data_IF_658957634133
#
_entry.id   IF_658957634133
#
_cell.length_a   1.000
_cell.length_b   1.000
_cell.length_c   1.000
_cell.angle_alpha   90.00
_cell.angle_beta   90.00
_cell.angle_gamma   90.00
#
_symmetry.space_group_name_H-M   'P 1'
#
loop_
_entity.id
_entity.type
_entity.pdbx_description
1 polymer ?
#
# COMPACT_ATOMS: atom_id res chain seq x y z
N UNK A 1 9.02 10.32 -23.48
CA UNK A 1 7.56 10.70 -23.51
C UNK A 1 6.59 9.60 -23.06
N UNK A 2 6.93 8.61 -24.14
CA UNK A 2 6.40 7.34 -24.02
C UNK A 2 6.53 6.46 -22.92
N UNK A 3 7.57 6.72 -22.90
CA UNK A 3 8.46 5.84 -20.98
C UNK A 3 7.62 6.42 -20.13
N UNK A 4 7.20 7.32 -19.70
CA UNK A 4 6.19 8.28 -18.91
C UNK A 4 5.03 7.58 -18.69
N UNK A 5 4.29 7.15 -19.81
CA UNK A 5 2.82 7.16 -20.16
C UNK A 5 3.40 5.94 -19.32
N UNK A 6 4.31 4.85 -19.99
CA UNK A 6 3.90 3.27 -19.76
C UNK A 6 4.02 3.14 -17.81
N UNK A 7 5.26 4.35 -17.63
CA UNK A 7 5.43 3.92 -15.78
C UNK A 7 3.70 4.40 -15.41
N UNK A 8 3.09 5.41 -15.78
CA UNK A 8 1.89 5.96 -15.62
C UNK A 8 0.44 5.10 -15.50
N UNK A 9 0.87 4.34 -15.93
CA UNK A 9 -0.10 3.15 -16.71
C UNK A 9 -0.04 1.92 -16.20
N UNK A 10 1.05 1.98 -15.39
CA UNK A 10 1.00 0.54 -14.85
C UNK A 10 0.82 0.16 -13.68
N UNK A 11 -0.21 -0.93 -13.54
CA UNK A 11 -1.27 -1.23 -12.79
C UNK A 11 -0.43 -1.75 -11.40
N UNK A 12 -1.14 -0.71 -10.32
CA UNK A 12 -0.52 -1.16 -8.98
C UNK A 12 -1.65 -1.78 -7.95
N UNK A 13 -1.73 -1.84 -7.10
CA UNK A 13 -2.53 -2.99 -6.20
C UNK A 13 -3.38 -1.74 -5.89
N UNK A 14 -3.25 -0.23 -5.65
CA UNK A 14 -3.81 0.78 -5.06
C UNK A 14 -4.62 1.48 -5.92
N UNK A 15 -4.47 1.40 -7.60
CA UNK A 15 -5.13 1.65 -8.49
C UNK A 15 -5.92 1.04 -8.86
N UNK A 16 -5.56 -0.31 -8.80
CA UNK A 16 -6.66 -1.86 -9.10
C UNK A 16 -8.23 -1.25 -8.02
N UNK A 17 -7.76 -1.16 -6.52
CA UNK A 17 -8.94 -0.90 -5.93
C UNK A 17 -9.55 0.31 -6.26
N UNK A 18 -8.97 1.41 -6.37
CA UNK A 18 -9.61 2.27 -7.18
C UNK A 18 -10.33 2.39 -8.44
N UNK A 19 -10.19 1.46 -9.62
CA UNK A 19 -11.19 1.51 -10.37
C UNK A 19 -12.10 0.45 -9.91
N UNK A 20 -12.31 -0.18 -8.94
CA UNK A 20 -13.85 -0.73 -7.93
C UNK A 20 -14.68 0.38 -8.05
N UNK A 21 -14.14 1.71 -7.89
CA UNK A 21 -15.36 2.60 -7.15
C UNK A 21 -16.37 2.60 -8.83
N UNK A 22 -15.93 2.46 -9.90
CA UNK A 22 -16.87 2.47 -11.41
C UNK A 22 -17.97 1.56 -11.17
N UNK A 23 -17.72 0.09 -10.45
CA UNK A 23 -18.25 -0.76 -10.17
C UNK A 23 -19.57 -0.45 -8.84
N UNK A 24 -19.98 0.57 -8.32
CA UNK A 24 -20.88 0.85 -7.33
C UNK A 24 -20.27 1.58 -6.39
N UNK A 25 -21.25 1.97 -5.42
CA UNK A 25 -20.82 2.99 -4.08
C UNK A 25 -20.57 2.10 -3.07
N UNK A 26 -20.65 0.87 -2.94
CA UNK A 26 -20.30 -0.14 -2.15
C UNK A 26 -19.15 0.38 -2.07
N UNK A 27 -17.79 0.18 -2.71
CA UNK A 27 -16.47 0.05 -3.31
C UNK A 27 -16.08 1.52 -2.58
N UNK A 28 -17.00 2.69 -2.36
CA UNK A 28 -16.44 3.73 -2.15
C UNK A 28 -16.29 3.76 -0.55
N UNK A 29 -16.61 2.96 0.63
CA UNK A 29 -16.46 3.24 1.49
C UNK A 29 -14.95 1.81 1.80
N UNK A 30 -14.88 1.41 0.97
CA UNK A 30 -13.23 0.47 0.72
C UNK A 30 -12.57 1.81 0.65
N UNK A 31 -12.48 2.14 -0.49
CA UNK A 31 -11.52 3.10 -1.35
C UNK A 31 -11.40 4.22 -0.24
N UNK A 32 -12.44 4.81 0.58
CA UNK A 32 -11.97 5.90 1.27
C UNK A 32 -11.49 5.76 2.69
N UNK A 33 -11.59 4.32 3.43
CA UNK A 33 -11.11 3.81 4.61
C UNK A 33 -9.71 3.69 3.96
N UNK A 34 -9.33 3.45 3.26
CA UNK A 34 -8.02 2.94 2.60
C UNK A 34 -6.93 4.47 2.69
N UNK A 35 -7.83 5.40 2.08
CA UNK A 35 -7.29 6.49 2.16
C UNK A 35 -7.10 7.49 3.07
N UNK A 36 -7.84 7.06 3.82
CA UNK A 36 -8.15 7.42 5.75
C UNK A 36 -6.83 6.87 6.70
N UNK A 37 -7.11 5.57 6.28
CA UNK A 37 -5.67 4.95 6.96
C UNK A 37 -4.68 4.75 6.60
N UNK A 38 -4.50 4.94 5.20
CA UNK A 38 -3.10 5.12 4.86
C UNK A 38 -2.09 6.29 5.61
N UNK A 39 -3.26 7.50 5.80
CA UNK A 39 -2.60 8.67 6.34
C UNK A 39 -2.47 8.50 7.90
N UNK A 40 -3.09 7.74 8.30
CA UNK A 40 -2.99 7.62 9.76
C UNK A 40 -1.98 6.84 10.13
N UNK A 41 -1.47 5.63 9.20
CA UNK A 41 -0.77 4.31 9.24
C UNK A 41 0.81 5.17 8.77
N UNK A 42 0.73 5.62 8.21
CA UNK A 42 2.36 6.51 7.99
C UNK A 42 2.72 7.28 8.68
N UNK A 43 1.84 7.76 9.19
CA UNK A 43 2.03 8.96 10.53
C UNK A 43 2.39 7.86 11.92
N UNK A 44 1.83 6.74 11.90
CA UNK A 44 2.47 6.16 13.43
C UNK A 44 3.47 5.36 12.46
N UNK A 45 3.45 4.98 11.71
CA UNK A 45 5.08 4.80 11.61
C UNK A 45 6.04 5.74 11.46
N UNK A 46 5.98 6.31 11.21
CA UNK A 46 6.59 7.62 11.48
C UNK A 46 7.15 7.92 13.10
N UNK A 47 5.95 7.95 13.73
CA UNK A 47 5.89 8.06 14.90
C UNK A 47 6.71 7.12 15.89
N UNK A 48 6.63 5.77 15.50
CA UNK A 48 7.43 4.23 15.56
C UNK A 48 8.65 4.79 15.69
N UNK A 49 9.17 4.78 14.31
CA UNK A 49 10.56 5.28 14.07
C UNK A 49 11.44 6.41 14.76
N UNK A 50 10.39 7.59 15.47
CA UNK A 50 11.29 8.53 16.20
C UNK A 50 11.29 7.77 17.68
N UNK A 51 10.51 6.88 17.91
CA UNK A 51 11.08 6.41 19.14
C UNK A 51 12.07 4.93 18.83
N UNK A 52 12.32 4.88 18.09
CA UNK A 52 13.20 3.98 17.51
C UNK A 52 14.02 3.97 16.61
N UNK A 53 15.25 5.02 17.15
CA UNK A 53 16.31 5.93 16.29
C UNK A 53 16.72 4.64 15.49
N UNK A 54 17.03 3.59 15.72
CA UNK A 54 18.25 2.78 15.26
C UNK A 54 17.37 1.94 14.18
N UNK A 55 16.31 1.93 13.71
CA UNK A 55 15.37 1.87 12.67
C UNK A 55 14.89 2.89 11.62
N UNK A 56 15.86 3.49 11.34
CA UNK A 56 15.98 4.55 10.69
C UNK A 56 15.50 4.02 9.33
N UNK A 57 15.87 2.97 8.96
CA UNK A 57 16.11 2.09 7.93
C UNK A 57 14.35 2.20 7.09
N UNK A 58 13.99 1.97 7.86
CA UNK A 58 12.28 1.39 8.39
C UNK A 58 11.10 2.65 7.96
N UNK A 59 11.64 3.56 6.87
CA UNK A 59 10.19 4.63 6.83
C UNK A 59 9.61 4.44 5.54
N UNK A 60 8.92 5.74 5.47
CA UNK A 60 7.72 5.05 4.56
C UNK A 60 7.64 4.85 2.75
N UNK A 61 8.99 4.85 2.92
CA UNK A 61 9.33 4.77 2.00
C UNK A 61 10.01 3.24 1.65
N UNK A 62 10.22 2.42 2.83
CA UNK A 62 10.47 0.93 2.80
C UNK A 62 9.03 0.45 2.47
N UNK A 63 8.12 0.77 3.30
CA UNK A 63 6.93 0.15 2.63
C UNK A 63 6.03 0.15 1.52
N UNK A 64 6.68 1.56 0.35
CA UNK A 64 6.24 1.66 -0.66
C UNK A 64 6.98 0.90 -1.57
N UNK A 65 8.30 0.74 -1.07
CA UNK A 65 9.38 -0.30 -1.90
C UNK A 65 8.77 -1.83 -1.54
N UNK A 66 8.51 -2.12 -0.27
CA UNK A 66 7.67 -3.67 -0.39
C UNK A 66 6.61 -3.96 -1.27
N UNK A 67 5.70 -2.85 -1.19
CA UNK A 67 4.50 -2.83 -2.08
C UNK A 67 4.77 -3.18 -3.98
N UNK A 68 5.80 -2.18 -4.42
CA UNK A 68 6.08 -2.60 -5.37
C UNK A 68 6.72 -3.71 -5.79
N UNK A 69 7.69 -4.12 -4.85
CA UNK A 69 8.31 -6.00 -5.48
C UNK A 69 7.20 -6.48 -5.03
N UNK A 70 5.92 -6.54 -4.19
CA UNK A 70 4.72 -7.25 -4.19
C UNK A 70 3.64 -7.02 -5.64
N UNK A 71 4.27 -6.23 -6.00
CA UNK A 71 3.12 -5.56 -7.15
C UNK A 71 3.99 -6.19 -8.78
N UNK A 72 5.25 -6.23 -8.95
CA UNK A 72 6.65 -6.46 -9.61
C UNK A 72 6.31 -8.07 -9.83
N UNK A 73 6.02 -8.96 -8.40
CA UNK A 73 5.92 -10.11 -8.06
C UNK A 73 4.50 -11.32 -8.94
N UNK A 74 3.56 -9.93 -8.75
CA UNK A 74 2.30 -10.87 -9.09
C UNK A 74 2.52 -10.75 -10.86
N UNK A 75 2.48 -9.48 -11.21
CA UNK A 75 2.05 -9.13 -12.49
C UNK A 75 0.81 -8.07 -12.40
N UNK A 76 0.80 -7.64 -13.55
CA UNK A 76 -0.48 -6.94 -13.97
C UNK A 76 -1.21 -7.89 -14.34
N UNK A 77 -1.18 -9.19 -14.41
CA UNK A 77 -2.53 -10.38 -14.74
C UNK A 77 -2.89 -10.52 -13.30
N UNK A 78 -2.26 -10.99 -12.79
CA UNK A 78 -2.82 -11.71 -11.14
C UNK A 78 -3.64 -10.41 -10.28
N UNK A 79 -3.12 -9.07 -10.69
CA UNK A 79 -3.48 -7.82 -9.72
C UNK A 79 -5.28 -7.64 -10.71
N UNK A 80 -5.49 -7.56 -11.45
CA UNK A 80 -6.67 -7.79 -12.27
C UNK A 80 -7.39 -8.84 -11.39
N UNK A 81 -6.91 -9.45 -11.08
CA UNK A 81 -7.63 -10.89 -10.75
C UNK A 81 -8.31 -10.93 -8.82
N UNK A 82 -7.39 -9.49 -8.67
CA UNK A 82 -7.57 -9.52 -6.67
C UNK A 82 -9.09 -8.85 -6.69
N UNK A 83 -9.73 -9.12 -5.59
CA UNK A 83 -11.08 -8.16 -5.25
C UNK A 83 -10.52 -7.18 -4.69
N UNK A 84 -11.97 -6.35 -4.24
CA UNK A 84 -11.46 -5.37 -3.82
C UNK A 84 -11.03 -5.31 -2.24
N UNK A 85 -11.29 -6.51 -1.47
CA UNK A 85 -11.40 -6.87 -0.36
C UNK A 85 -9.66 -7.28 -0.09
N UNK A 86 -9.36 -7.91 -1.22
CA UNK A 86 -8.13 -8.34 -1.51
C UNK A 86 -6.90 -7.26 -1.21
N UNK A 87 -7.03 -6.30 -2.19
CA UNK A 87 -6.33 -5.00 -2.38
C UNK A 87 -6.50 -4.47 -0.82
N UNK A 88 -7.76 -4.43 -0.57
CA UNK A 88 -7.90 -3.23 0.95
C UNK A 88 -6.56 -4.06 1.99
N UNK A 89 -6.58 -5.67 2.13
CA UNK A 89 -6.13 -6.48 2.91
C UNK A 89 -4.63 -6.29 3.21
N UNK A 90 -3.92 -6.62 1.47
CA UNK A 90 -2.70 -6.43 1.18
C UNK A 90 -1.82 -4.77 1.45
N UNK A 91 -2.87 -4.11 1.50
CA UNK A 91 -2.44 -2.54 1.78
C UNK A 91 -2.34 -2.53 2.80
N UNK A 92 -3.24 -2.83 3.78
CA UNK A 92 -2.97 -2.56 5.12
C UNK A 92 -1.71 -3.15 5.96
N UNK A 93 -1.87 -4.54 5.65
CA UNK A 93 -1.09 -5.75 5.92
C UNK A 93 0.27 -5.55 5.80
N UNK A 94 0.99 -4.78 4.45
CA UNK A 94 2.39 -3.88 4.47
C UNK A 94 2.67 -3.01 5.36
N UNK A 95 1.64 -2.31 5.79
CA UNK A 95 2.09 -1.22 6.72
C UNK A 95 2.22 -1.67 7.88
N UNK A 96 1.07 -2.15 8.16
CA UNK A 96 0.96 -2.98 9.59
C UNK A 96 2.21 -3.74 10.07
N UNK A 97 2.58 -4.73 8.77
CA UNK A 97 4.20 -5.61 9.13
C UNK A 97 5.41 -4.58 9.52
N UNK A 98 5.34 -3.29 8.28
CA UNK A 98 6.49 -2.34 8.79
C UNK A 98 6.58 -2.13 10.55
N UNK A 99 5.47 -1.48 10.88
CA UNK A 99 5.16 -1.28 12.31
C UNK A 99 5.34 -2.39 12.87
N UNK A 100 4.98 -3.35 13.08
CA UNK A 100 5.42 -4.42 13.65
C UNK A 100 6.76 -5.01 14.12
N UNK A 101 7.37 -4.75 12.34
CA UNK A 101 8.85 -5.22 12.62
C UNK A 101 9.49 -4.04 13.65
N UNK A 102 9.42 -3.12 13.42
CA UNK A 102 9.84 -2.18 14.56
C UNK A 102 9.74 -2.27 16.12
N UNK A 103 8.44 -2.72 16.15
CA UNK A 103 8.27 -2.63 17.87
C UNK A 103 8.91 -4.17 18.18
N UNK A 104 8.70 -4.92 17.30
CA UNK A 104 9.46 -6.59 17.63
C UNK A 104 10.86 -6.24 17.78
N UNK A 105 11.50 -5.50 17.24
CA UNK A 105 13.02 -5.80 17.11
C UNK A 105 13.60 -4.95 17.35
N UNK A 106 12.79 -3.48 18.48
CA UNK A 106 13.23 -2.89 19.05
C UNK A 106 14.00 -3.27 20.02
#
# INVERSE_FOLDING_TARGET
MKKQKREKTRLTIEKHLEQFLQQGERYEILWHAWRNNKRWLSQLLQTTLSSFPTYSKHDESHASTVMTNIEMILGAERIKKLSASDCFVILHTVYIHDIGMVITHA
#
